data_IF_752574265343
#
_entry.id   IF_752574265343
#
_cell.length_a   1.000
_cell.length_b   1.000
_cell.length_c   1.000
_cell.angle_alpha   90.00
_cell.angle_beta   90.00
_cell.angle_gamma   90.00
#
_symmetry.space_group_name_H-M   'P 1'
#
loop_
_entity.id
_entity.type
_entity.pdbx_description
1 polymer ?
#
# COMPACT_ATOMS: atom_id res chain seq x y z
N UNK A 1 1.12 -11.04 20.22
CA UNK A 1 1.79 -10.09 19.15
C UNK A 1 0.86 -8.72 18.63
N UNK A 2 1.75 -7.39 19.02
CA UNK A 2 1.29 -6.55 18.72
C UNK A 2 1.18 -5.78 17.25
N UNK A 3 0.19 -5.40 16.74
CA UNK A 3 -0.02 -5.18 15.30
C UNK A 3 0.50 -3.55 15.50
N UNK A 4 0.53 -2.82 16.47
CA UNK A 4 1.40 -1.49 16.66
C UNK A 4 2.87 -1.50 15.80
N UNK A 5 3.32 -0.42 14.79
CA UNK A 5 4.69 -0.41 14.40
C UNK A 5 3.97 0.33 12.80
N UNK A 6 5.30 -0.12 12.07
CA UNK A 6 5.91 -0.18 10.76
C UNK A 6 5.47 -1.40 10.30
N UNK A 7 4.68 -1.73 8.95
CA UNK A 7 4.36 -2.79 7.94
C UNK A 7 5.10 -2.44 6.76
N UNK A 8 5.74 -2.96 6.04
CA UNK A 8 6.25 -2.90 4.87
C UNK A 8 5.72 -4.53 3.68
N UNK A 9 5.95 -3.70 2.79
CA UNK A 9 5.41 -4.77 1.55
C UNK A 9 6.21 -6.00 1.88
N UNK A 10 5.44 -7.16 1.64
CA UNK A 10 5.28 -8.63 1.59
C UNK A 10 5.28 -9.02 -0.04
N UNK A 11 4.19 -9.30 -0.29
CA UNK A 11 4.24 -9.63 -1.87
C UNK A 11 2.36 -9.00 -2.66
N UNK A 12 2.24 -9.38 -3.37
CA UNK A 12 0.98 -8.85 -4.13
C UNK A 12 0.60 -9.88 -5.15
N UNK A 13 -0.85 -9.75 -4.66
CA UNK A 13 -1.41 -11.08 -4.95
C UNK A 13 -1.85 -10.94 -6.95
N UNK A 14 -1.78 -12.04 -7.89
CA UNK A 14 -2.10 -11.31 -9.01
C UNK A 14 -2.69 -12.79 -9.68
N UNK A 15 -3.33 -12.37 -10.70
CA UNK A 15 -3.94 -13.96 -11.42
C UNK A 15 -2.82 -13.90 -12.65
N UNK A 16 -2.30 -15.56 -12.33
CA UNK A 16 -1.61 -15.63 -13.98
C UNK A 16 -2.48 -16.61 -15.00
N UNK A 17 -2.02 -16.56 -15.89
CA UNK A 17 -2.15 -17.70 -17.15
C UNK A 17 -3.32 -18.70 -17.20
N UNK A 18 -3.23 -19.33 -15.75
CA UNK A 18 -4.26 -20.39 -15.66
C UNK A 18 -5.20 -19.76 -14.60
N UNK A 19 -5.67 -18.66 -14.30
CA UNK A 19 -6.50 -17.90 -14.16
C UNK A 19 -6.54 -18.36 -12.05
N UNK A 20 -5.13 -18.62 -11.77
CA UNK A 20 -4.58 -18.62 -10.18
C UNK A 20 -4.45 -17.65 -9.75
N UNK A 21 -4.38 -17.36 -8.42
CA UNK A 21 -3.93 -16.62 -7.75
C UNK A 21 -2.69 -16.34 -7.19
N UNK A 22 -1.65 -16.06 -7.21
CA UNK A 22 -0.52 -16.25 -6.89
C UNK A 22 0.33 -14.59 -6.26
N UNK A 23 0.84 -15.02 -5.20
CA UNK A 23 1.41 -13.77 -4.73
C UNK A 23 3.07 -13.72 -5.10
N UNK A 24 3.58 -12.73 -5.33
CA UNK A 24 4.53 -12.27 -6.07
C UNK A 24 5.26 -11.34 -5.19
N UNK A 25 6.82 -11.47 -5.09
CA UNK A 25 7.74 -10.82 -4.33
C UNK A 25 7.88 -9.37 -5.22
N UNK A 26 8.32 -8.45 -4.22
CA UNK A 26 8.56 -7.15 -4.92
C UNK A 26 9.57 -7.51 -6.32
N UNK A 27 10.42 -8.21 -5.71
CA UNK A 27 11.19 -8.36 -6.98
C UNK A 27 10.70 -9.07 -7.86
N UNK A 28 10.06 -10.13 -7.85
CA UNK A 28 9.01 -10.45 -8.97
C UNK A 28 8.09 -9.73 -9.85
N UNK A 29 7.34 -9.06 -8.77
CA UNK A 29 6.48 -8.21 -9.26
C UNK A 29 7.04 -7.05 -10.44
N UNK A 30 8.00 -6.61 -9.74
CA UNK A 30 8.75 -5.64 -10.50
C UNK A 30 9.43 -6.20 -11.57
N UNK A 31 9.21 -7.35 -12.16
CA UNK A 31 9.82 -8.13 -13.31
C UNK A 31 8.71 -8.87 -13.78
N UNK A 32 7.83 -8.59 -13.70
CA UNK A 32 6.65 -9.33 -14.38
C UNK A 32 6.18 -8.79 -15.40
N UNK A 33 5.52 -9.70 -16.57
CA UNK A 33 5.20 -9.14 -17.97
C UNK A 33 4.30 -7.98 -17.76
N UNK A 34 4.61 -6.60 -18.74
CA UNK A 34 4.03 -5.95 -18.94
C UNK A 34 1.79 -6.34 -18.93
N UNK A 35 1.43 -5.41 -18.41
CA UNK A 35 -0.31 -5.66 -18.47
C UNK A 35 -0.12 -5.53 -20.48
N UNK A 36 -1.06 -6.56 -20.74
CA UNK A 36 -2.20 -6.33 -22.19
C UNK A 36 -3.23 -5.38 -22.52
N UNK A 37 -3.43 -4.35 -21.04
CA UNK A 37 -3.94 -2.84 -21.63
C UNK A 37 -2.81 -1.91 -21.90
N UNK A 38 -1.38 -2.07 -21.99
CA UNK A 38 -0.21 -1.22 -21.06
C UNK A 38 0.21 -1.09 -22.86
N UNK A 39 0.58 -0.54 -23.69
CA UNK A 39 1.18 -0.69 -24.82
C UNK A 39 2.34 -0.87 -24.60
N UNK A 40 3.27 -1.82 -24.96
CA UNK A 40 4.37 -1.91 -24.39
C UNK A 40 5.03 -1.37 -25.63
N UNK A 41 4.53 -0.36 -27.17
CA UNK A 41 5.69 0.07 -27.80
C UNK A 41 5.31 1.65 -27.70
N UNK A 42 4.96 2.23 -26.37
CA UNK A 42 4.84 3.06 -25.52
C UNK A 42 5.69 3.70 -24.34
N UNK A 43 6.72 4.14 -24.39
CA UNK A 43 7.58 4.02 -23.36
C UNK A 43 7.09 5.16 -22.47
N UNK A 44 6.06 5.84 -21.97
CA UNK A 44 5.67 6.71 -21.45
C UNK A 44 4.58 5.90 -20.81
N UNK A 45 3.95 5.23 -21.39
CA UNK A 45 2.77 4.29 -20.57
C UNK A 45 3.90 2.94 -19.73
N UNK A 46 4.63 2.53 -20.20
CA UNK A 46 5.80 1.27 -20.07
C UNK A 46 6.55 2.38 -18.30
N UNK A 47 6.58 3.29 -18.62
CA UNK A 47 7.34 3.87 -17.71
C UNK A 47 6.35 4.37 -16.29
N UNK A 48 5.69 4.80 -16.66
CA UNK A 48 4.18 5.04 -16.20
C UNK A 48 3.72 3.85 -15.23
N UNK A 49 3.75 2.61 -15.81
CA UNK A 49 3.22 1.55 -15.20
C UNK A 49 4.42 0.77 -14.17
N UNK A 50 5.58 0.95 -14.33
CA UNK A 50 7.40 0.70 -13.54
C UNK A 50 6.89 2.01 -12.48
N UNK A 51 6.47 2.86 -12.45
CA UNK A 51 6.21 4.20 -11.42
C UNK A 51 5.36 3.71 -10.52
N UNK A 52 4.13 3.20 -10.64
CA UNK A 52 3.06 2.80 -9.99
C UNK A 52 3.84 1.44 -9.03
N UNK A 53 4.73 0.87 -9.73
CA UNK A 53 4.76 -0.77 -9.25
C UNK A 53 6.02 -0.73 -8.39
N UNK A 54 6.87 0.42 -8.40
CA UNK A 54 7.71 0.71 -7.43
C UNK A 54 7.02 1.44 -6.21
N UNK A 55 6.32 2.47 -6.65
CA UNK A 55 5.23 2.61 -5.51
C UNK A 55 4.88 2.11 -4.60
N UNK A 56 3.78 1.36 -5.26
CA UNK A 56 3.44 -0.10 -4.56
C UNK A 56 4.38 -1.05 -3.57
N UNK A 57 5.66 -1.30 -4.20
CA UNK A 57 6.46 -2.33 -3.20
C UNK A 57 7.14 -1.10 -2.40
N UNK A 58 7.39 0.67 -2.45
CA UNK A 58 7.83 1.00 -1.33
C UNK A 58 6.65 1.19 -0.72
N UNK A 59 5.42 0.69 -0.81
CA UNK A 59 4.42 1.30 0.33
C UNK A 59 4.44 0.44 1.57
N UNK A 60 4.32 1.08 2.14
CA UNK A 60 4.03 0.74 4.10
C UNK A 60 2.67 1.27 4.47
N UNK A 61 2.36 0.26 5.92
CA UNK A 61 1.47 0.49 6.76
C UNK A 61 1.78 0.64 8.29
N UNK A 62 1.61 2.38 9.30
CA UNK A 62 2.03 2.60 10.17
C UNK A 62 1.17 2.12 11.08
N UNK A 63 0.80 1.23 11.93
CA UNK A 63 -0.32 1.22 12.82
C UNK A 63 0.14 1.90 14.10
N UNK A 64 -0.83 2.67 14.52
CA UNK A 64 -0.31 3.71 15.67
C UNK A 64 -1.39 3.07 16.99
N UNK A 65 -0.44 3.21 18.15
CA UNK A 65 -1.19 2.99 19.67
C UNK A 65 -2.52 3.97 19.83
N UNK A 66 -2.39 4.86 19.02
CA UNK A 66 -3.53 6.03 19.20
C UNK A 66 -4.68 5.66 18.41
N UNK A 67 -5.00 4.17 17.84
CA UNK A 67 -6.19 3.61 17.18
C UNK A 67 -5.96 4.28 15.73
N UNK A 68 -5.48 5.36 15.27
CA UNK A 68 -5.01 5.47 14.25
C UNK A 68 -4.22 4.69 13.36
N UNK A 69 -4.41 4.78 11.45
CA UNK A 69 -3.50 3.30 10.70
C UNK A 69 -3.04 4.52 9.34
N UNK A 70 -2.23 4.50 8.81
CA UNK A 70 -1.67 5.35 7.61
C UNK A 70 -0.80 4.36 6.54
N UNK A 71 -1.86 4.54 5.37
CA UNK A 71 -1.32 4.04 4.27
C UNK A 71 -0.42 4.91 3.64
N UNK A 72 1.08 4.66 3.73
CA UNK A 72 2.48 5.31 3.41
C UNK A 72 2.74 5.30 1.75
N UNK A 73 3.18 6.03 1.32
CA UNK A 73 3.83 5.88 -0.10
C UNK A 73 5.10 6.45 -0.25
N UNK A 74 6.09 6.27 -0.90
CA UNK A 74 7.23 6.52 -1.00
C UNK A 74 7.10 8.00 -1.99
N UNK A 75 7.53 9.09 -1.71
CA UNK A 75 8.07 10.15 -2.75
C UNK A 75 8.36 9.88 -4.19
N UNK A 76 7.53 10.18 -5.55
CA UNK A 76 8.38 10.03 -6.70
C UNK A 76 9.79 10.62 -6.35
N UNK A 77 10.33 9.65 -7.92
CA UNK A 77 11.85 9.56 -7.73
C UNK A 77 12.00 11.56 -8.77
N UNK A 78 13.28 12.25 -8.41
CA UNK A 78 12.94 13.27 -9.17
C UNK A 78 12.16 14.78 -8.53
N UNK A 79 11.58 14.20 -7.32
CA UNK A 79 10.89 15.45 -6.89
C UNK A 79 11.89 16.19 -5.21
N UNK A 80 11.90 17.18 -5.47
CA UNK A 80 12.99 18.17 -4.80
C UNK A 80 12.11 18.11 -3.22
N UNK A 81 12.91 18.70 -2.12
CA UNK A 81 12.53 18.78 -0.70
C UNK A 81 11.15 19.83 -1.24
N UNK A 82 12.16 21.13 -1.34
CA UNK A 82 10.91 22.51 -2.24
C UNK A 82 9.76 22.28 -2.81
N UNK A 83 9.82 21.20 -3.51
CA UNK A 83 8.33 21.01 -4.27
C UNK A 83 7.48 20.16 -3.45
N UNK A 84 8.11 19.18 -2.82
CA UNK A 84 7.48 18.52 -1.31
C UNK A 84 7.12 19.57 -0.39
N UNK A 85 7.42 20.19 0.47
CA UNK A 85 6.98 21.43 1.26
C UNK A 85 6.23 22.30 0.43
N UNK A 86 5.93 22.82 -0.60
CA UNK A 86 5.12 23.26 -1.52
C UNK A 86 3.63 22.96 -0.79
N UNK A 87 3.52 21.53 -1.49
CA UNK A 87 2.76 20.35 -1.66
C UNK A 87 1.80 20.49 -0.59
N UNK A 88 2.87 20.10 0.96
CA UNK A 88 2.19 20.37 1.92
C UNK A 88 1.46 21.65 2.10
N UNK A 89 1.93 22.95 2.04
CA UNK A 89 1.53 23.92 2.17
C UNK A 89 0.19 24.04 1.78
N UNK A 90 0.29 23.93 0.30
CA UNK A 90 -0.97 24.16 -0.34
C UNK A 90 -2.13 23.02 -0.16
N UNK A 91 -1.94 21.95 0.52
CA UNK A 91 -3.10 20.95 1.15
C UNK A 91 -2.70 19.76 0.01
N UNK A 92 -1.80 19.92 -0.82
CA UNK A 92 -2.16 18.94 -2.02
C UNK A 92 -2.11 17.26 -1.90
N UNK A 93 -0.75 17.21 -0.55
CA UNK A 93 -0.42 16.04 0.01
C UNK A 93 -0.28 16.27 1.35
N UNK A 94 -0.34 14.76 1.95
CA UNK A 94 0.20 15.29 3.41
C UNK A 94 1.53 14.06 3.66
N UNK A 95 1.71 14.36 4.56
CA UNK A 95 3.41 13.53 4.98
C UNK A 95 3.14 13.15 6.32
N UNK A 96 3.13 11.73 6.49
CA UNK A 96 3.82 11.16 7.85
C UNK A 96 5.10 10.62 7.49
N UNK A 97 5.84 10.65 8.80
CA UNK A 97 7.15 9.94 8.66
C UNK A 97 7.93 9.94 7.41
N UNK A 98 7.91 11.25 6.47
CA UNK A 98 8.40 11.55 5.43
C UNK A 98 7.89 10.82 3.95
N UNK A 99 6.95 10.84 4.44
CA UNK A 99 6.36 9.18 3.03
C UNK A 99 5.04 10.11 3.26
N UNK A 100 4.38 10.06 2.04
CA UNK A 100 3.04 10.74 1.20
C UNK A 100 2.30 9.62 2.07
N UNK A 101 1.20 10.59 2.32
CA UNK A 101 -0.37 9.75 3.12
C UNK A 101 -1.34 10.58 2.62
N UNK A 102 -2.97 9.89 3.05
CA UNK A 102 -3.86 10.59 3.07
C UNK A 102 -4.25 10.55 5.06
N UNK A 103 -6.21 10.77 4.79
CA UNK A 103 -6.27 11.52 5.98
C UNK A 103 -6.69 9.37 6.78
N UNK A 104 -6.13 9.33 7.84
CA UNK A 104 -5.57 8.41 8.53
C UNK A 104 -7.04 7.11 9.04
N UNK A 105 -7.11 5.93 8.85
CA UNK A 105 -8.24 5.08 9.28
C UNK A 105 -8.26 4.77 10.70
N UNK A 106 -9.19 4.21 11.06
CA UNK A 106 -9.38 3.78 11.98
C UNK A 106 -9.39 2.29 12.08
N UNK A 107 -8.49 1.60 13.39
CA UNK A 107 -8.17 0.19 13.81
C UNK A 107 -8.70 -0.04 15.04
N UNK A 108 -8.82 -1.41 15.13
CA UNK A 108 -9.18 -1.86 16.32
C UNK A 108 -8.42 -3.29 16.29
N UNK A 109 -8.23 -4.37 17.72
CA UNK A 109 -8.10 -5.46 17.66
C UNK A 109 -9.12 -6.33 18.27
N UNK A 110 -9.61 -7.32 17.58
CA UNK A 110 -10.74 -7.83 17.43
C UNK A 110 -10.96 -9.13 17.53
N UNK A 111 -10.89 -10.28 18.75
CA UNK A 111 -9.90 -11.57 18.63
C UNK A 111 -8.75 -11.75 18.32
N UNK A 112 -8.25 -11.25 18.59
CA UNK A 112 -6.72 -11.39 18.50
C UNK A 112 -6.16 -10.87 16.57
N UNK A 113 -7.43 -10.33 15.82
CA UNK A 113 -6.80 -9.87 14.81
C UNK A 113 -7.24 -8.56 14.71
N UNK A 114 -6.69 -7.50 13.63
CA UNK A 114 -6.52 -6.54 13.00
C UNK A 114 -7.48 -6.14 12.35
N UNK A 115 -8.60 -5.42 12.43
CA UNK A 115 -9.90 -4.68 12.03
C UNK A 115 -9.37 -2.94 11.73
N UNK A 116 -10.02 -3.15 10.32
CA UNK A 116 -9.82 -1.89 9.34
C UNK A 116 -11.15 -0.98 9.34
N UNK A 117 -11.61 -0.08 9.79
CA UNK A 117 -12.51 0.93 9.07
C UNK A 117 -12.50 1.78 8.27
N UNK A 118 -13.21 0.57 7.03
CA UNK A 118 -13.60 1.30 5.13
C UNK A 118 -14.23 2.14 4.88
N UNK A 119 -15.57 2.04 6.04
CA UNK A 119 -17.11 2.72 5.19
C UNK A 119 -17.73 1.38 4.77
N UNK A 120 -19.24 2.43 4.85
CA UNK A 120 -20.27 1.53 5.01
C UNK A 120 -20.26 0.98 3.34
N UNK A 121 -19.70 1.67 2.35
CA UNK A 121 -19.75 1.09 0.91
C UNK A 121 -18.78 -0.09 0.95
N UNK A 122 -17.82 -0.10 1.90
CA UNK A 122 -16.87 -1.50 1.42
C UNK A 122 -17.32 -2.59 2.02
N UNK A 123 -17.72 -2.84 3.27
CA UNK A 123 -18.45 -3.95 3.68
C UNK A 123 -19.87 -3.53 4.56
N UNK A 124 -20.41 -4.51 5.08
CA UNK A 124 -21.47 -4.18 5.44
C UNK A 124 -21.34 -3.27 6.76
N UNK A 125 -20.44 -3.73 7.54
CA UNK A 125 -20.14 -2.68 8.77
C UNK A 125 -19.58 -1.34 8.84
N UNK A 126 -18.57 -1.41 7.79
CA UNK A 126 -17.51 -0.53 7.83
C UNK A 126 -16.22 -0.74 7.83
N UNK A 127 -16.36 -2.25 8.40
CA UNK A 127 -15.30 -2.65 9.06
C UNK A 127 -14.45 -4.03 8.63
N UNK A 128 -13.42 -4.47 8.24
CA UNK A 128 -12.98 -5.40 6.87
C UNK A 128 -11.59 -5.83 8.06
N UNK A 129 -11.47 -7.13 8.09
CA UNK A 129 -10.45 -7.75 8.87
C UNK A 129 -9.02 -7.42 7.94
N UNK A 130 -8.36 -7.01 8.23
CA UNK A 130 -6.75 -7.12 7.51
C UNK A 130 -5.59 -8.06 8.08
N UNK A 131 -5.52 -8.33 9.25
CA UNK A 131 -4.58 -9.69 9.68
C UNK A 131 -5.13 -10.40 8.86
N UNK A 132 -4.45 -11.46 7.99
CA UNK A 132 -4.16 -12.41 7.75
C UNK A 132 -2.59 -13.54 7.75
N UNK A 133 -2.52 -14.90 8.72
CA UNK A 133 -1.62 -15.29 8.81
C UNK A 133 -0.38 -14.51 9.14
N UNK A 134 0.09 -13.76 10.23
CA UNK A 134 0.94 -13.05 10.64
C UNK A 134 0.92 -11.92 9.74
N UNK A 135 0.28 -11.46 8.66
CA UNK A 135 0.23 -10.33 7.55
C UNK A 135 -0.47 -9.40 7.62
N UNK A 136 -0.70 -8.41 7.11
CA UNK A 136 -1.57 -7.34 7.33
C UNK A 136 -2.11 -7.33 5.60
N UNK A 137 -2.98 -7.55 5.24
CA UNK A 137 -3.45 -7.92 3.50
C UNK A 137 -4.31 -6.34 3.09
N UNK A 138 -4.32 -6.07 2.71
CA UNK A 138 -5.42 -4.80 1.91
C UNK A 138 -5.55 -4.91 0.72
N UNK A 139 -6.83 -5.39 0.36
CA UNK A 139 -7.20 -5.73 -1.08
C UNK A 139 -6.22 -6.77 -1.59
N UNK A 140 -5.28 -6.35 -3.09
CA UNK A 140 -3.95 -7.56 -3.16
C UNK A 140 -2.80 -7.75 -2.55
N UNK A 141 -2.54 -6.99 -1.86
CA UNK A 141 -1.01 -6.50 -1.19
C UNK A 141 -0.99 -7.14 0.41
N UNK A 142 0.11 -7.70 0.77
CA UNK A 142 0.15 -8.00 1.62
C UNK A 142 1.36 -7.34 2.32
N UNK A 143 1.46 -7.03 3.38
CA UNK A 143 2.15 -6.42 4.37
C UNK A 143 3.21 -7.32 5.54
N UNK A 144 4.43 -7.07 5.53
CA UNK A 144 4.72 -7.80 6.83
C UNK A 144 5.55 -6.67 8.28
N UNK A 145 5.45 -7.19 8.97
CA UNK A 145 5.80 -6.52 10.37
C UNK A 145 7.13 -6.00 10.31
N UNK A 146 8.46 -4.80 10.68
CA UNK A 146 9.43 -4.38 10.52
C UNK A 146 9.52 -4.87 11.99
N UNK A 147 10.33 -5.44 12.02
CA UNK A 147 11.44 -5.97 14.20
C UNK A 147 12.03 -5.00 13.89
#
# INVERSE_FOLDING_TARGET
MSYVGKWIFHSIGMINENDEMVYLSGEEYLKAPIPPYVDESDEEAVADEMKERHQTVGGKIAVCEDGNLYMLMPLPDGVSKEEVDEAVKAGHIKLYDGMITDEPKKWEERDGELWLEVGEGMSEDGWVKLSEDGLLAFITTRYEKVQ
#
